data_IF_304280889901
#
_entry.id   IF_304280889901
#
_cell.length_a   1.000
_cell.length_b   1.000
_cell.length_c   1.000
_cell.angle_alpha   90.00
_cell.angle_beta   90.00
_cell.angle_gamma   90.00
#
_symmetry.space_group_name_H-M   'P 1'
#
loop_
_entity.id
_entity.type
_entity.pdbx_description
1 polymer ?
#
# COMPACT_ATOMS: atom_id res chain seq x y z
N UNK A 1 16.11 16.95 6.23
CA UNK A 1 15.93 16.72 4.88
C UNK A 1 15.95 14.66 5.32
N UNK A 2 15.10 14.27 5.82
CA UNK A 2 15.55 13.06 6.41
C UNK A 2 14.50 12.16 5.48
N UNK A 3 14.07 12.19 4.13
CA UNK A 3 13.32 11.31 3.32
C UNK A 3 14.13 10.50 2.37
N UNK A 4 14.75 11.30 2.38
CA UNK A 4 16.42 10.30 1.62
C UNK A 4 17.77 9.36 2.05
N UNK A 5 17.27 9.50 3.40
CA UNK A 5 18.66 8.91 3.95
C UNK A 5 18.49 7.40 4.20
N UNK A 6 17.79 6.78 4.63
CA UNK A 6 17.66 5.08 4.05
C UNK A 6 17.84 4.33 2.67
N UNK A 7 17.75 5.39 1.53
CA UNK A 7 17.62 5.11 0.58
C UNK A 7 19.35 5.50 -0.59
N UNK A 8 19.75 6.93 0.45
CA UNK A 8 21.62 7.02 0.23
C UNK A 8 22.23 6.63 0.96
N UNK A 9 22.13 6.26 2.21
CA UNK A 9 22.92 6.63 3.78
C UNK A 9 22.83 4.87 4.18
N UNK A 10 21.48 4.59 5.05
CA UNK A 10 21.39 3.33 5.72
C UNK A 10 20.81 2.35 4.63
N UNK A 11 21.21 2.00 3.21
CA UNK A 11 20.62 0.59 2.20
C UNK A 11 21.15 -0.42 3.01
N UNK A 12 20.66 -1.27 2.24
CA UNK A 12 20.10 -2.55 2.82
C UNK A 12 22.10 -3.66 2.43
N UNK A 13 22.52 -3.01 1.34
CA UNK A 13 23.44 -3.79 0.51
C UNK A 13 24.71 -3.46 1.22
N UNK A 14 24.82 -1.84 1.29
CA UNK A 14 26.37 -1.41 2.20
C UNK A 14 25.52 0.12 2.33
N UNK A 15 25.50 -0.17 3.90
CA UNK A 15 24.83 1.52 4.38
C UNK A 15 26.47 2.01 4.97
N UNK A 16 26.40 3.42 4.49
CA UNK A 16 27.70 4.00 4.81
C UNK A 16 27.58 4.83 6.21
N UNK A 17 27.62 3.95 7.17
CA UNK A 17 28.00 4.40 8.74
C UNK A 17 28.71 5.43 9.14
N UNK A 18 29.53 5.35 8.54
CA UNK A 18 30.88 6.89 8.52
C UNK A 18 30.51 8.22 8.50
N UNK A 19 29.11 7.86 7.44
CA UNK A 19 28.71 9.87 7.28
C UNK A 19 27.04 9.87 8.16
N UNK A 20 26.90 8.62 8.82
CA UNK A 20 25.61 8.55 9.47
C UNK A 20 25.46 9.25 10.18
N UNK A 21 24.30 10.49 10.32
CA UNK A 21 24.16 11.52 11.39
C UNK A 21 23.69 10.92 12.43
N UNK A 22 22.85 9.30 12.60
CA UNK A 22 22.60 8.86 13.88
C UNK A 22 23.70 7.55 14.64
N UNK A 23 24.83 7.29 13.13
CA UNK A 23 25.61 6.59 13.75
C UNK A 23 26.35 6.04 15.21
N UNK A 24 26.19 7.15 16.07
CA UNK A 24 26.47 6.64 17.74
C UNK A 24 25.12 6.38 18.39
N UNK A 25 23.80 6.57 17.83
CA UNK A 25 22.73 6.25 18.30
C UNK A 25 21.59 4.83 17.65
N UNK A 26 22.74 4.63 16.21
CA UNK A 26 22.30 3.44 15.64
C UNK A 26 22.99 2.04 16.94
N UNK A 27 21.39 1.53 17.28
CA UNK A 27 21.88 0.41 18.32
C UNK A 27 22.29 -0.68 16.75
N UNK A 28 21.35 -0.99 15.74
CA UNK A 28 21.72 -1.62 14.55
C UNK A 28 23.62 -2.40 14.83
N UNK A 29 24.02 -1.08 14.38
CA UNK A 29 25.19 -0.70 13.84
C UNK A 29 26.36 -1.12 15.14
N UNK A 30 25.45 -0.86 16.23
CA UNK A 30 26.47 -1.28 17.50
C UNK A 30 26.52 -2.91 17.46
N UNK A 31 25.14 -3.46 17.34
CA UNK A 31 25.21 -4.76 17.52
C UNK A 31 25.59 -5.52 16.66
N UNK A 32 26.19 -5.58 15.76
CA UNK A 32 27.42 -5.88 14.71
C UNK A 32 26.89 -5.72 13.31
N UNK A 33 25.51 -5.05 13.24
CA UNK A 33 25.20 -4.37 11.52
C UNK A 33 24.84 -5.59 10.71
N UNK A 34 24.45 -7.13 11.33
CA UNK A 34 23.77 -7.98 10.87
C UNK A 34 22.39 -7.56 10.33
N UNK A 35 21.20 -7.55 8.78
CA UNK A 35 20.70 -7.18 8.61
C UNK A 35 19.81 -8.17 9.64
N UNK A 36 18.93 -8.12 10.24
CA UNK A 36 18.09 -9.00 10.98
C UNK A 36 16.72 -9.41 10.35
N UNK A 37 16.49 -8.72 8.85
CA UNK A 37 15.75 -9.17 7.73
C UNK A 37 15.87 -10.61 6.98
N UNK A 38 16.70 -11.31 6.82
CA UNK A 38 16.88 -12.45 6.50
C UNK A 38 16.25 -13.56 6.87
N UNK A 39 15.50 -13.59 8.10
CA UNK A 39 14.47 -13.54 8.67
C UNK A 39 13.20 -13.57 8.22
N UNK A 40 12.99 -12.54 7.95
CA UNK A 40 11.34 -12.12 8.18
C UNK A 40 11.19 -11.62 6.23
N UNK A 41 11.89 -11.41 5.64
CA UNK A 41 12.19 -11.07 3.97
C UNK A 41 12.25 -12.58 3.29
N UNK A 42 12.41 -13.83 4.09
CA UNK A 42 12.44 -15.06 3.44
C UNK A 42 11.30 -15.95 3.35
N UNK A 43 9.75 -14.98 3.70
CA UNK A 43 8.52 -15.23 3.43
C UNK A 43 7.51 -14.61 2.79
N UNK A 44 8.36 -13.48 1.80
CA UNK A 44 7.38 -12.75 0.64
C UNK A 44 7.29 -14.34 -0.53
N UNK A 45 6.39 -14.94 -0.56
CA UNK A 45 5.52 -15.36 -1.27
C UNK A 45 6.09 -14.28 -2.67
N UNK A 46 5.57 -14.75 -3.75
CA UNK A 46 5.83 -13.99 -5.29
C UNK A 46 4.84 -13.36 -5.24
N UNK A 47 4.79 -12.18 -5.03
CA UNK A 47 3.30 -11.28 -5.24
C UNK A 47 2.85 -12.03 -6.39
N UNK A 48 1.48 -11.70 -6.09
CA UNK A 48 0.54 -12.40 -7.48
C UNK A 48 0.28 -11.21 -8.32
N UNK A 49 0.16 -11.43 -9.91
CA UNK A 49 -0.36 -10.81 -11.04
C UNK A 49 -0.80 -9.77 -10.70
N UNK A 50 -0.78 -8.88 -11.27
CA UNK A 50 -0.98 -7.37 -10.53
C UNK A 50 -2.57 -7.20 -12.01
N UNK A 51 -2.74 -7.91 -12.92
CA UNK A 51 -3.60 -7.89 -13.95
C UNK A 51 -4.55 -8.86 -13.09
N UNK A 52 -6.04 -8.52 -13.00
CA UNK A 52 -7.12 -8.97 -12.09
C UNK A 52 -7.05 -9.53 -11.07
N UNK A 53 -6.05 -8.74 -10.30
CA UNK A 53 -5.84 -8.55 -8.61
C UNK A 53 -7.16 -7.77 -7.77
N UNK A 54 -7.12 -8.11 -7.17
CA UNK A 54 -7.96 -6.73 -5.91
C UNK A 54 -7.52 -5.41 -6.37
N UNK A 55 -5.86 -5.68 -6.33
CA UNK A 55 -5.29 -3.98 -6.06
C UNK A 55 -5.40 -3.41 -7.35
N UNK A 56 -5.64 -4.10 -8.26
CA UNK A 56 -5.68 -3.41 -9.43
C UNK A 56 -7.21 -2.67 -9.70
N UNK A 57 -8.25 -3.71 -9.16
CA UNK A 57 -9.86 -3.44 -8.67
C UNK A 57 -10.26 -2.30 -8.02
N UNK A 58 -9.39 -2.81 -7.08
CA UNK A 58 -9.34 -0.91 -5.71
C UNK A 58 -8.88 0.13 -6.30
N UNK A 59 -7.34 0.23 -7.24
CA UNK A 59 -7.40 1.00 -8.39
C UNK A 59 -8.00 1.58 -8.66
N UNK A 60 -8.85 1.22 -9.81
CA UNK A 60 -10.07 1.70 -10.29
C UNK A 60 -10.93 2.28 -9.70
N UNK A 61 -11.76 1.83 -8.58
CA UNK A 61 -12.25 2.52 -8.37
C UNK A 61 -11.91 3.83 -7.58
N UNK A 62 -10.76 3.92 -6.86
CA UNK A 62 -10.27 5.09 -6.05
C UNK A 62 -9.98 6.23 -7.54
N UNK A 63 -9.36 5.65 -8.39
CA UNK A 63 -8.82 6.50 -9.76
C UNK A 63 -10.37 7.06 -9.93
N UNK A 64 -11.25 6.65 -10.12
CA UNK A 64 -12.93 7.03 -10.72
C UNK A 64 -13.54 7.98 -9.25
N UNK A 65 -12.88 7.90 -8.31
CA UNK A 65 -13.45 8.88 -6.86
C UNK A 65 -12.63 10.05 -6.77
N UNK A 66 -11.21 10.12 -7.47
CA UNK A 66 -10.53 11.29 -7.58
C UNK A 66 -11.14 12.33 -8.64
N UNK A 67 -11.76 11.43 -9.64
CA UNK A 67 -12.76 12.53 -10.56
C UNK A 67 -14.18 12.82 -9.77
N UNK A 68 -14.80 12.25 -9.20
CA UNK A 68 -15.89 12.71 -8.40
C UNK A 68 -16.36 11.86 -7.71
N UNK A 69 -17.64 11.40 -8.01
CA UNK A 69 -18.75 10.28 -6.89
C UNK A 69 -19.19 8.98 -7.82
N UNK A 70 -19.15 8.15 -7.41
CA UNK A 70 -19.28 6.70 -7.70
C UNK A 70 -20.52 6.20 -7.41
N UNK A 71 -21.61 6.11 -8.04
CA UNK A 71 -22.78 5.32 -7.43
C UNK A 71 -22.51 4.03 -7.02
N UNK A 72 -23.22 3.43 -5.97
CA UNK A 72 -22.98 1.94 -4.95
C UNK A 72 -23.48 0.76 -6.13
N UNK A 73 -24.15 1.30 -7.24
CA UNK A 73 -24.23 0.04 -8.18
C UNK A 73 -23.48 0.33 -8.76
N UNK A 74 -22.72 0.90 -9.28
CA UNK A 74 -21.68 1.09 -10.72
C UNK A 74 -20.14 0.91 -10.09
N UNK A 75 -20.13 0.27 -8.68
CA UNK A 75 -18.83 0.33 -8.10
C UNK A 75 -18.32 -0.87 -8.88
N UNK A 76 -18.86 -2.50 -8.55
CA UNK A 76 -18.92 -3.49 -9.74
C UNK A 76 -17.94 -3.09 -10.84
N UNK A 77 -18.95 -2.14 -11.98
CA UNK A 77 -19.17 -2.07 -13.35
C UNK A 77 -17.38 -1.52 -13.62
N UNK A 78 -16.88 -0.26 -12.17
CA UNK A 78 -16.18 0.63 -12.41
C UNK A 78 -14.29 -0.31 -12.17
N UNK A 79 -15.27 -1.19 -11.08
CA UNK A 79 -13.46 -1.93 -10.49
C UNK A 79 -13.37 -3.78 -12.26
N UNK A 80 -14.46 -3.24 -12.30
CA UNK A 80 -13.99 -3.98 -13.53
C UNK A 80 -14.79 -5.96 -13.04
N UNK A 81 -15.57 -5.86 -12.33
CA UNK A 81 -15.80 -6.77 -11.74
C UNK A 81 -17.64 -7.61 -11.13
N UNK A 82 -18.06 -7.22 -12.96
CA UNK A 82 -19.61 -7.27 -13.04
C UNK A 82 -20.28 -8.51 -12.71
N UNK A 83 -19.20 -9.45 -13.21
CA UNK A 83 -19.84 -10.76 -13.06
C UNK A 83 -19.36 -11.70 -11.62
N UNK A 84 -18.56 -10.72 -10.51
CA UNK A 84 -17.93 -11.00 -9.07
C UNK A 84 -18.44 -9.99 -8.25
N UNK A 85 -19.82 -9.81 -7.84
CA UNK A 85 -20.29 -8.81 -7.21
C UNK A 85 -19.73 -8.96 -5.80
N UNK A 86 -20.07 -10.36 -5.04
CA UNK A 86 -19.27 -10.42 -3.83
C UNK A 86 -18.05 -9.99 -3.59
N UNK A 87 -17.14 -10.06 -4.36
CA UNK A 87 -15.37 -9.98 -5.13
C UNK A 87 -15.46 -7.86 -4.55
N UNK A 88 -16.41 -7.83 -5.48
CA UNK A 88 -16.11 -6.02 -5.53
C UNK A 88 -17.02 -6.02 -4.17
N UNK A 89 -17.79 -5.90 -3.62
CA UNK A 89 -18.13 -5.92 -2.25
C UNK A 89 -17.27 -5.93 -0.88
N UNK A 90 -16.66 -7.21 -0.92
CA UNK A 90 -15.21 -7.10 -0.16
C UNK A 90 -14.33 -6.08 -0.56
N UNK A 91 -14.12 -5.92 -1.46
CA UNK A 91 -12.92 -4.64 -1.86
C UNK A 91 -13.58 -3.52 -1.22
N UNK A 92 -14.80 -2.89 -1.68
CA UNK A 92 -15.00 -1.65 -0.89
C UNK A 92 -15.59 -1.85 0.31
N UNK A 93 -15.66 -2.92 0.88
CA UNK A 93 -16.14 -2.56 2.08
C UNK A 93 -14.63 -2.69 3.05
N UNK A 94 -13.15 -3.27 2.53
CA UNK A 94 -12.19 -2.94 2.83
C UNK A 94 -11.37 -1.11 2.67
N UNK A 95 -12.36 -0.99 1.91
CA UNK A 95 -11.85 0.65 1.89
C UNK A 95 -12.55 1.45 2.26
N UNK A 96 -14.38 1.17 3.06
CA UNK A 96 -14.41 1.38 3.66
C UNK A 96 -13.72 1.31 5.22
N UNK A 97 -13.42 0.43 5.86
CA UNK A 97 -12.95 -0.08 6.87
C UNK A 97 -11.65 0.67 6.84
N UNK A 98 -10.61 0.52 6.07
CA UNK A 98 -9.51 1.47 5.91
C UNK A 98 -9.60 3.07 5.70
N UNK A 99 -11.07 3.95 5.93
CA UNK A 99 -11.42 5.09 5.53
C UNK A 99 -11.21 5.55 4.27
N UNK A 100 -10.76 5.38 3.39
CA UNK A 100 -10.23 5.74 1.88
C UNK A 100 -11.40 5.96 0.79
N UNK A 101 -12.85 5.90 1.50
CA UNK A 101 -13.73 6.03 0.87
C UNK A 101 -14.70 6.00 1.60
N UNK A 102 -15.91 7.02 1.45
CA UNK A 102 -16.79 7.07 2.69
C UNK A 102 -18.19 6.84 1.57
N UNK A 103 -19.87 6.60 1.65
CA UNK A 103 -20.94 6.14 1.69
C UNK A 103 -21.92 7.28 2.02
N UNK A 104 -22.29 8.16 0.67
CA UNK A 104 -23.45 9.23 1.19
C UNK A 104 -24.16 9.47 -0.21
N UNK A 105 -25.12 9.35 0.50
CA UNK A 105 -26.86 9.06 -0.91
C UNK A 105 -26.46 8.20 -1.87
N UNK A 106 -26.20 7.14 -1.21
CA UNK A 106 -26.01 5.82 -2.49
C UNK A 106 -24.60 6.20 -3.37
N UNK A 107 -23.72 6.76 -2.93
CA UNK A 107 -22.60 7.34 -3.83
C UNK A 107 -21.55 6.87 -3.02
N UNK A 108 -20.48 6.30 -3.08
CA UNK A 108 -19.04 6.12 -2.98
C UNK A 108 -18.36 7.91 -3.48
N UNK A 109 -17.84 7.80 -2.16
CA UNK A 109 -16.86 9.74 -2.68
C UNK A 109 -15.24 9.64 -1.50
N UNK A 110 -14.33 10.27 -1.78
CA UNK A 110 -13.03 10.34 -1.00
C UNK A 110 -13.77 10.89 0.45
N UNK A 111 -13.34 10.69 1.19
CA UNK A 111 -13.27 11.53 2.25
C UNK A 111 -12.48 12.87 2.59
N UNK A 112 -13.75 13.82 2.95
CA UNK A 112 -13.63 15.26 3.14
C UNK A 112 -12.31 16.12 3.64
#
# INVERSE_FOLDING_TARGET
>A
VLMDFGATVCTARAPKCDGCVVNNLCMWNVDGGDDPAPATAGTSKPQARFEGSDRQARGKLMKALVSGTVRCVDAARVMNLRDQEDRAQRIVQSLLDDRLIVMVNDCYQSPS
#
